data_IF_912451655083
#
_entry.id   IF_912451655083
#
_cell.length_a   1.000
_cell.length_b   1.000
_cell.length_c   1.000
_cell.angle_alpha   90.00
_cell.angle_beta   90.00
_cell.angle_gamma   90.00
#
_symmetry.space_group_name_H-M   'P 1'
#
loop_
_entity.id
_entity.type
_entity.pdbx_description
1 polymer ?
#
# COMPACT_ATOMS: atom_id res chain seq x y z
N UNK A 1 33.89 -29.20 17.55
CA UNK A 1 33.78 -28.38 16.45
C UNK A 1 32.42 -27.88 16.10
N UNK A 2 31.05 -28.85 16.23
CA UNK A 2 30.17 -28.28 15.80
C UNK A 2 29.38 -27.25 16.92
N UNK A 3 29.68 -27.01 18.16
CA UNK A 3 28.41 -26.85 19.34
C UNK A 3 29.08 -25.01 18.78
N UNK A 4 30.00 -24.39 18.24
CA UNK A 4 30.63 -23.06 18.10
C UNK A 4 29.57 -22.57 16.80
N UNK A 5 29.85 -23.06 15.86
CA UNK A 5 28.93 -22.60 14.74
C UNK A 5 27.32 -22.14 14.91
N UNK A 6 26.78 -23.12 15.73
CA UNK A 6 25.67 -22.80 16.10
C UNK A 6 25.42 -21.53 17.06
N UNK A 7 26.25 -21.86 17.47
CA UNK A 7 26.26 -20.02 18.53
C UNK A 7 26.31 -19.18 17.89
N UNK A 8 27.20 -18.95 16.76
CA UNK A 8 26.97 -17.93 16.06
C UNK A 8 26.32 -17.46 15.18
N UNK A 9 25.57 -18.56 14.41
CA UNK A 9 23.56 -18.09 13.33
C UNK A 9 23.28 -17.66 14.92
N UNK A 10 23.22 -18.15 15.46
CA UNK A 10 21.89 -17.52 16.49
C UNK A 10 22.15 -15.87 17.13
N UNK A 11 23.20 -15.79 17.58
CA UNK A 11 23.68 -14.85 18.12
C UNK A 11 23.73 -13.13 16.78
N UNK A 12 23.91 -13.55 15.81
CA UNK A 12 24.32 -12.70 14.13
C UNK A 12 22.24 -12.65 14.07
N UNK A 13 21.41 -13.56 14.26
CA UNK A 13 20.10 -13.55 13.69
C UNK A 13 19.40 -12.79 14.81
N UNK A 14 19.62 -13.00 16.24
CA UNK A 14 19.01 -12.04 17.34
C UNK A 14 19.75 -10.47 17.46
N UNK A 15 21.13 -9.91 17.19
CA UNK A 15 21.29 -8.56 16.33
C UNK A 15 20.82 -8.11 15.41
N UNK A 16 20.46 -8.99 14.03
CA UNK A 16 19.86 -8.35 12.98
C UNK A 16 18.43 -8.22 12.85
N UNK A 17 17.45 -8.96 13.70
CA UNK A 17 16.25 -9.39 13.61
C UNK A 17 15.76 -8.00 14.23
N UNK A 18 16.01 -6.80 15.19
CA UNK A 18 15.53 -5.56 15.30
C UNK A 18 15.79 -4.49 14.42
N UNK A 19 17.35 -4.79 13.74
CA UNK A 19 17.07 -3.72 12.67
C UNK A 19 16.38 -4.17 11.31
N UNK A 20 16.16 -4.60 11.28
CA UNK A 20 15.32 -5.60 10.08
C UNK A 20 13.93 -4.96 10.14
N UNK A 21 13.22 -5.12 11.13
CA UNK A 21 11.64 -4.75 11.39
C UNK A 21 11.57 -3.10 11.51
N UNK A 22 13.22 -2.41 12.20
CA UNK A 22 13.08 -0.73 12.05
C UNK A 22 12.76 -0.27 10.47
N UNK A 23 14.09 -0.99 9.36
CA UNK A 23 14.31 -1.16 8.25
C UNK A 23 13.13 -0.85 7.40
N UNK A 24 11.81 -2.14 7.60
CA UNK A 24 10.65 -2.27 7.16
C UNK A 24 9.49 -1.26 7.58
N UNK A 25 9.97 -0.69 8.77
CA UNK A 25 9.41 0.25 9.55
C UNK A 25 9.19 0.94 8.77
N UNK A 26 10.65 2.03 8.44
CA UNK A 26 10.98 3.22 8.21
C UNK A 26 10.36 3.08 6.57
N UNK A 27 10.59 2.30 5.49
CA UNK A 27 9.93 1.99 4.41
C UNK A 27 8.73 1.82 4.37
N UNK A 28 7.65 1.21 5.14
CA UNK A 28 6.36 1.87 5.44
C UNK A 28 6.34 2.84 5.84
N UNK A 29 6.14 3.60 6.74
CA UNK A 29 6.38 5.25 6.98
C UNK A 29 6.43 6.31 5.56
N UNK A 30 7.64 5.94 5.01
CA UNK A 30 7.72 6.51 3.71
C UNK A 30 7.32 6.75 2.81
N UNK A 31 6.93 5.25 2.37
CA UNK A 31 5.22 4.95 1.49
C UNK A 31 4.29 5.40 2.01
N UNK A 32 4.02 5.61 3.20
CA UNK A 32 2.55 6.51 3.45
C UNK A 32 2.82 7.86 3.41
N UNK A 33 3.81 8.38 3.37
CA UNK A 33 4.15 10.18 3.43
C UNK A 33 4.13 10.20 1.54
N UNK A 34 4.90 9.20 1.04
CA UNK A 34 4.54 9.43 -0.63
C UNK A 34 3.19 9.47 -0.96
N UNK A 35 2.26 8.92 -0.68
CA UNK A 35 1.04 8.42 -0.92
C UNK A 35 0.30 9.39 -0.45
N UNK A 36 0.40 10.21 0.39
CA UNK A 36 -0.27 11.05 1.11
C UNK A 36 0.50 12.90 0.38
N UNK A 37 1.38 12.95 -0.17
CA UNK A 37 2.00 13.44 -0.94
C UNK A 37 2.47 14.58 0.33
N UNK A 38 3.23 14.30 1.47
CA UNK A 38 3.92 14.42 2.55
C UNK A 38 5.22 14.69 2.58
N UNK A 39 5.62 15.88 3.16
CA UNK A 39 7.19 15.76 3.27
C UNK A 39 7.97 14.64 3.73
N UNK A 40 9.29 14.12 3.18
CA UNK A 40 9.60 12.96 3.67
C UNK A 40 10.36 13.69 5.17
N UNK A 41 10.39 14.55 5.58
CA UNK A 41 10.38 15.31 7.40
C UNK A 41 9.69 15.33 8.12
N UNK A 42 8.14 15.00 7.57
CA UNK A 42 7.04 14.83 8.52
C UNK A 42 6.95 14.08 9.31
N UNK A 43 6.98 14.37 10.73
CA UNK A 43 6.82 13.51 11.70
C UNK A 43 4.87 13.30 11.93
N UNK A 44 4.73 12.10 11.25
CA UNK A 44 3.50 11.52 10.97
C UNK A 44 3.11 10.18 12.12
N UNK A 45 1.68 10.34 12.99
CA UNK A 45 1.28 9.54 13.80
C UNK A 45 0.32 8.43 12.98
N UNK A 46 0.29 7.54 13.25
CA UNK A 46 -0.10 6.40 12.67
C UNK A 46 -1.66 6.04 14.14
N UNK A 47 -2.78 5.94 14.19
CA UNK A 47 -3.86 5.01 14.31
C UNK A 47 -4.00 4.45 13.54
N UNK A 48 -4.18 2.78 13.81
CA UNK A 48 -4.75 1.54 13.37
C UNK A 48 -6.09 1.53 13.30
N UNK A 49 -7.11 1.47 12.19
CA UNK A 49 -7.93 0.97 11.98
C UNK A 49 -8.42 -0.39 11.86
N UNK A 50 -9.66 -0.52 12.37
CA UNK A 50 -10.47 -2.05 11.67
C UNK A 50 -10.40 -1.71 10.34
N UNK A 51 -10.23 -3.19 9.75
CA UNK A 51 -10.05 -3.45 8.60
C UNK A 51 -11.89 -4.16 8.33
N UNK A 52 -12.49 -4.15 7.48
CA UNK A 52 -14.03 -4.54 7.56
C UNK A 52 -13.75 -6.29 6.60
N UNK A 53 -14.12 -7.20 7.07
CA UNK A 53 -14.03 -8.62 6.37
C UNK A 53 -14.09 -8.61 5.09
N UNK A 54 -14.90 -7.47 4.45
CA UNK A 54 -15.20 -7.79 2.82
C UNK A 54 -13.64 -6.92 2.49
N UNK A 55 -13.11 -6.23 2.85
CA UNK A 55 -11.99 -5.45 2.65
C UNK A 55 -10.65 -6.22 2.61
N UNK A 56 -11.23 -7.59 4.04
CA UNK A 56 -9.74 -8.46 4.01
C UNK A 56 -10.03 -9.53 3.15
N UNK A 57 -11.21 -9.87 2.58
CA UNK A 57 -11.83 -10.54 1.56
C UNK A 57 -10.84 -10.02 -0.05
N UNK A 58 -11.04 -8.96 0.10
CA UNK A 58 -10.28 -8.58 -0.95
C UNK A 58 -8.97 -8.72 -0.99
N UNK A 59 -8.26 -8.45 0.05
CA UNK A 59 -6.60 -8.61 0.45
C UNK A 59 -6.39 -7.50 0.89
N UNK A 60 -6.90 -6.34 1.57
CA UNK A 60 -6.37 -5.69 2.31
C UNK A 60 -6.39 -5.53 3.40
N UNK A 61 -5.00 -5.63 4.09
CA UNK A 61 -4.51 -6.25 5.50
C UNK A 61 -4.59 -5.10 6.27
N UNK A 62 -4.02 -3.87 6.12
CA UNK A 62 -4.01 -2.88 7.13
C UNK A 62 -5.11 -1.21 6.68
N UNK A 63 -5.56 -1.16 7.77
CA UNK A 63 -5.85 0.60 7.41
C UNK A 63 -5.42 1.41 8.54
N UNK A 64 -4.74 2.91 8.28
CA UNK A 64 -4.08 3.83 9.14
C UNK A 64 -4.58 5.06 8.79
N UNK A 65 -5.31 5.37 9.66
CA UNK A 65 -5.21 7.15 9.88
C UNK A 65 -4.43 8.11 10.15
N UNK A 66 -4.06 8.78 9.28
CA UNK A 66 -2.76 9.66 9.76
C UNK A 66 -2.81 10.86 9.86
N UNK A 67 -2.18 11.51 11.05
CA UNK A 67 -2.06 12.85 11.45
C UNK A 67 -0.86 13.13 11.93
N UNK A 68 -0.68 14.68 11.55
CA UNK A 68 0.39 15.57 11.82
C UNK A 68 -0.32 16.26 13.11
N UNK A 69 0.71 17.00 14.15
CA UNK A 69 0.35 17.68 14.65
C UNK A 69 -1.35 17.25 15.65
N UNK A 70 -1.60 15.98 15.88
CA UNK A 70 -2.98 15.84 16.10
C UNK A 70 -4.08 16.09 14.95
N UNK A 71 -4.05 16.63 13.58
CA UNK A 71 -4.74 16.74 12.50
C UNK A 71 -4.49 15.82 11.28
N UNK A 72 -5.89 15.06 11.22
CA UNK A 72 -5.87 14.41 10.27
C UNK A 72 -5.39 14.54 9.01
N UNK A 73 -4.34 14.12 8.23
CA UNK A 73 -4.02 14.48 7.01
C UNK A 73 -4.44 13.44 6.03
N UNK A 74 -5.20 12.59 6.24
CA UNK A 74 -4.91 11.25 5.39
C UNK A 74 -5.46 9.94 5.51
N UNK A 75 -6.18 9.41 4.92
CA UNK A 75 -5.98 7.88 5.56
C UNK A 75 -5.34 6.55 4.24
N UNK A 76 -4.19 5.61 5.02
CA UNK A 76 -3.70 4.94 3.77
C UNK A 76 -4.13 3.56 4.18
N UNK A 77 -4.28 2.56 3.25
CA UNK A 77 -4.51 1.28 3.50
C UNK A 77 -3.25 0.63 2.72
N UNK A 78 -2.85 -0.75 3.26
CA UNK A 78 -1.79 -2.07 2.25
C UNK A 78 -2.80 -2.86 2.22
N UNK A 79 -2.60 -3.35 1.08
CA UNK A 79 -3.29 -4.52 0.25
C UNK A 79 -2.14 -5.53 -0.14
N UNK A 80 -2.51 -6.72 0.20
CA UNK A 80 -1.83 -7.62 -0.88
C UNK A 80 -2.93 -8.07 -2.00
N UNK A 81 -3.18 -8.24 -3.09
CA UNK A 81 -3.66 -8.96 -3.81
C UNK A 81 -2.77 -9.93 -4.93
N UNK A 82 -3.80 -10.41 -6.00
CA UNK A 82 -3.29 -11.06 -6.77
C UNK A 82 -3.94 -10.28 -8.21
N UNK A 83 -2.75 -9.92 -9.09
CA UNK A 83 -3.08 -9.71 -10.40
C UNK A 83 -2.93 -10.89 -11.29
N UNK A 84 -2.04 -10.92 -12.43
CA UNK A 84 -1.45 -11.37 -13.07
C UNK A 84 -0.87 -12.63 -12.65
N UNK A 85 0.22 -12.22 -12.20
CA UNK A 85 0.97 -13.06 -10.72
C UNK A 85 0.67 -12.81 -9.33
N UNK A 86 0.56 -13.71 -8.40
CA UNK A 86 -0.24 -13.12 -6.89
C UNK A 86 1.55 -12.35 -6.21
N UNK A 87 0.94 -11.99 -5.21
CA UNK A 87 2.11 -11.11 -4.48
C UNK A 87 1.96 -9.39 -4.99
N UNK A 88 1.43 -9.22 -5.26
CA UNK A 88 1.22 -7.90 -5.42
C UNK A 88 0.72 -7.17 -4.03
N UNK A 89 1.93 -6.28 -3.75
CA UNK A 89 1.86 -5.22 -2.29
C UNK A 89 1.60 -3.90 -2.82
N UNK A 90 0.97 -3.04 -2.01
CA UNK A 90 0.71 -1.69 -2.20
C UNK A 90 -0.01 -0.84 -1.32
N UNK A 91 0.20 0.04 -1.33
CA UNK A 91 -0.38 1.35 -0.48
C UNK A 91 -1.56 2.04 -1.51
N UNK A 92 -2.25 2.67 -0.81
CA UNK A 92 -3.27 3.55 -1.42
C UNK A 92 -3.57 4.63 -0.46
N UNK A 93 -3.62 6.09 -0.73
CA UNK A 93 -3.71 7.45 0.37
C UNK A 93 -4.93 8.03 -0.34
N UNK A 94 -5.68 8.65 0.58
CA UNK A 94 -6.82 9.20 0.46
C UNK A 94 -6.70 10.87 1.23
N UNK A 95 -7.38 12.04 0.28
CA UNK A 95 -6.94 13.01 1.36
C UNK A 95 -8.65 13.26 0.85
N UNK A 96 -9.54 14.25 1.60
CA UNK A 96 -10.81 15.09 1.42
C UNK A 96 -11.69 13.74 0.28
N UNK A 97 -11.78 13.88 -0.53
CA UNK A 97 -12.58 13.26 -1.86
C UNK A 97 -11.77 12.61 -2.70
N UNK A 98 -10.68 12.52 -2.72
CA UNK A 98 -9.67 12.13 -3.64
C UNK A 98 -8.60 11.05 -3.17
N UNK A 99 -8.74 10.64 -4.13
CA UNK A 99 -6.82 9.60 -4.47
C UNK A 99 -6.36 10.47 -4.01
N UNK A 100 -5.25 10.32 -2.87
CA UNK A 100 -3.87 11.16 -3.06
C UNK A 100 -2.91 10.29 -3.54
N UNK A 101 -2.70 9.29 -3.58
CA UNK A 101 -1.32 8.61 -4.47
C UNK A 101 -1.34 7.19 -3.90
N UNK A 102 -0.48 6.24 -4.79
CA UNK A 102 -0.70 4.72 -4.36
C UNK A 102 1.39 4.54 -4.63
N UNK A 103 1.43 3.72 -4.55
CA UNK A 103 2.93 3.03 -4.39
C UNK A 103 2.65 1.66 -3.83
N UNK A 104 3.78 1.03 -4.79
CA UNK A 104 4.36 -0.44 -4.80
C UNK A 104 4.61 -0.70 -4.20
N UNK A 105 4.64 -1.55 -3.33
CA UNK A 105 5.99 -2.30 -2.01
C UNK A 105 6.44 -3.47 -2.82
N UNK A 106 5.84 -4.35 -3.43
CA UNK A 106 6.44 -5.43 -3.72
C UNK A 106 5.39 -5.79 -4.58
N UNK A 107 6.12 -6.63 -5.94
CA UNK A 107 5.59 -7.46 -7.02
C UNK A 107 5.83 -8.30 -7.99
N UNK A 108 5.21 -9.13 -7.91
CA UNK A 108 6.24 -10.41 -8.63
C UNK A 108 5.26 -10.38 -10.32
N UNK A 109 5.02 -9.01 -10.83
CA UNK A 109 4.13 -8.79 -11.99
C UNK A 109 5.62 -9.01 -13.36
N UNK A 110 5.01 -9.43 -14.77
CA UNK A 110 5.98 -9.95 -15.28
C UNK A 110 6.58 -8.61 -16.02
N UNK A 111 7.75 -8.02 -15.85
CA UNK A 111 8.54 -6.82 -16.68
C UNK A 111 8.03 -6.97 -18.35
N UNK A 112 7.88 -5.55 -18.82
CA UNK A 112 7.08 -5.58 -20.26
C UNK A 112 5.48 -5.37 -19.88
N UNK A 113 4.79 -5.80 -19.11
CA UNK A 113 3.68 -6.12 -18.75
C UNK A 113 3.08 -5.56 -17.66
N UNK A 114 2.74 -6.21 -17.11
CA UNK A 114 2.18 -5.48 -15.16
C UNK A 114 2.88 -4.89 -14.61
N UNK A 115 4.29 -5.32 -14.60
CA UNK A 115 5.25 -4.23 -13.71
C UNK A 115 5.24 -2.71 -14.55
N UNK A 116 5.45 -2.80 -15.75
CA UNK A 116 5.48 -1.16 -16.29
C UNK A 116 3.72 -0.47 -16.42
N UNK A 117 2.75 -1.25 -15.95
CA UNK A 117 1.29 -0.71 -15.91
C UNK A 117 1.68 -0.08 -14.50
N UNK A 118 2.09 -0.81 -13.34
CA UNK A 118 2.04 -0.29 -11.73
C UNK A 118 2.72 0.73 -11.93
N UNK A 119 4.19 0.97 -12.74
CA UNK A 119 4.67 3.06 -12.79
C UNK A 119 3.56 3.67 -13.05
N UNK A 120 2.32 3.27 -13.90
CA UNK A 120 1.47 4.71 -14.37
C UNK A 120 0.79 4.62 -13.47
N UNK A 121 0.32 4.00 -12.84
CA UNK A 121 -0.56 3.60 -11.46
C UNK A 121 -1.16 5.19 -10.83
N UNK A 122 0.42 5.33 -10.29
CA UNK A 122 0.10 6.61 -9.21
C UNK A 122 -0.31 8.30 -10.02
N UNK A 123 0.02 8.21 -11.16
CA UNK A 123 -0.26 9.27 -11.87
C UNK A 123 -1.66 9.45 -12.49
N UNK A 124 -2.12 7.82 -12.78
CA UNK A 124 -3.56 7.86 -13.25
C UNK A 124 -4.84 7.94 -12.42
N UNK A 125 -4.11 7.67 -11.10
CA UNK A 125 -4.98 8.43 -9.86
C UNK A 125 -4.95 9.17 -8.97
N UNK A 126 -4.15 9.90 -9.10
CA UNK A 126 -4.00 10.98 -7.77
C UNK A 126 -4.37 12.23 -8.29
N UNK A 127 -5.37 13.06 -7.71
CA UNK A 127 -5.80 13.61 -7.43
C UNK A 127 -7.48 13.24 -8.81
N UNK A 128 -7.66 12.32 -8.63
CA UNK A 128 -9.06 11.78 -9.41
C UNK A 128 -9.92 11.75 -7.56
N UNK A 129 -11.48 12.33 -8.00
CA UNK A 129 -12.54 11.94 -7.58
C UNK A 129 -12.92 11.08 -6.72
N UNK A 130 -13.20 10.53 -5.93
CA UNK A 130 -13.81 9.28 -5.57
C UNK A 130 -15.06 9.07 -5.78
N UNK A 131 -15.36 8.05 -6.74
CA UNK A 131 -16.39 7.75 -7.65
C UNK A 131 -16.22 8.05 -9.18
N UNK A 132 -15.13 8.81 -9.35
CA UNK A 132 -14.91 8.77 -11.09
C UNK A 132 -14.19 7.60 -11.30
N UNK A 133 -14.31 7.31 -12.61
CA UNK A 133 -13.44 6.09 -13.33
C UNK A 133 -12.33 6.09 -13.32
N UNK A 134 -11.65 5.05 -12.57
CA UNK A 134 -10.03 4.88 -12.26
C UNK A 134 -9.39 3.61 -13.00
N UNK A 135 -8.50 3.67 -13.83
CA UNK A 135 -7.67 2.64 -14.27
C UNK A 135 -8.73 1.91 -15.52
N UNK A 136 -9.20 3.17 -16.55
CA UNK A 136 -10.48 2.41 -17.83
C UNK A 136 -9.59 2.03 -18.41
N UNK A 137 -8.40 1.67 -19.05
CA UNK A 137 -7.95 1.67 -20.39
C UNK A 137 -6.23 0.57 -20.26
N UNK A 138 -6.96 -0.50 -19.94
CA UNK A 138 -6.06 -1.35 -19.82
C UNK A 138 -5.31 -2.08 -21.08
N UNK A 139 -5.83 -1.11 -22.57
CA UNK A 139 -5.98 -1.68 -23.76
C UNK A 139 -4.53 -2.74 -24.51
N UNK A 140 -4.11 -2.83 -23.76
CA UNK A 140 -3.18 -4.38 -23.76
C UNK A 140 -2.83 -5.43 -23.32
N UNK A 141 -2.88 -6.67 -24.13
CA UNK A 141 -2.91 -8.12 -23.76
C UNK A 141 -1.90 -8.21 -22.69
N UNK A 142 -2.22 -8.78 -21.13
CA UNK A 142 -1.32 -9.17 -19.94
C UNK A 142 -1.50 -7.48 -19.37
N UNK A 143 -2.06 -6.86 -19.27
CA UNK A 143 -2.14 -5.46 -18.36
C UNK A 143 -3.54 -5.85 -17.49
N UNK A 144 -5.04 -6.43 -18.64
CA UNK A 144 -5.98 -6.37 -18.04
C UNK A 144 -6.60 -6.94 -16.60
N UNK A 145 -5.67 -8.02 -16.24
CA UNK A 145 -5.70 -8.95 -14.96
C UNK A 145 -5.46 -7.82 -14.33
N UNK A 146 -3.77 -7.22 -14.10
CA UNK A 146 -3.64 -6.67 -13.13
C UNK A 146 -4.38 -5.38 -12.75
N UNK A 147 -5.25 -4.63 -13.76
CA UNK A 147 -5.34 -3.49 -13.33
C UNK A 147 -6.94 -3.50 -13.37
N UNK A 148 -7.95 -4.91 -13.56
CA UNK A 148 -9.22 -5.39 -12.69
C UNK A 148 -9.10 -5.44 -11.47
N UNK A 149 -8.12 -5.91 -11.13
CA UNK A 149 -7.87 -6.83 -9.74
C UNK A 149 -7.43 -5.50 -8.97
N UNK A 150 -6.87 -4.56 -9.39
CA UNK A 150 -5.98 -3.39 -8.92
C UNK A 150 -7.69 -2.05 -8.46
N UNK A 151 -8.25 -2.22 -9.41
CA UNK A 151 -9.52 -0.99 -9.74
C UNK A 151 -10.53 -1.81 -8.70
N UNK A 152 -10.85 -2.76 -8.94
CA UNK A 152 -11.42 -3.39 -7.87
C UNK A 152 -11.19 -3.21 -6.21
N UNK A 153 -9.84 -3.42 -6.11
CA UNK A 153 -9.22 -3.06 -4.78
C UNK A 153 -9.07 -1.49 -4.38
N UNK A 154 -8.78 -0.59 -5.29
CA UNK A 154 -9.19 0.82 -5.22
C UNK A 154 -10.35 1.02 -4.70
N UNK A 155 -11.12 0.70 -5.42
CA UNK A 155 -12.45 1.43 -5.23
C UNK A 155 -13.33 0.87 -4.27
N UNK A 156 -12.41 -0.51 -3.58
CA UNK A 156 -13.30 -1.06 -2.12
C UNK A 156 -12.86 -0.28 -1.24
N UNK A 157 -11.46 0.47 -1.27
CA UNK A 157 -10.55 0.96 -0.13
C UNK A 157 -11.20 2.37 -0.01
N UNK A 158 -11.58 2.84 -1.32
CA UNK A 158 -12.48 4.51 -1.74
C UNK A 158 -14.06 4.52 -0.72
N UNK A 159 -14.34 3.08 -1.32
CA UNK A 159 -15.72 3.21 -0.46
C UNK A 159 -15.64 3.10 1.19
N UNK A 160 -14.67 2.16 1.46
CA UNK A 160 -14.86 2.22 3.34
C UNK A 160 -14.23 3.47 3.66
N UNK A 161 -13.64 4.11 2.94
CA UNK A 161 -12.83 5.68 3.45
C UNK A 161 -14.35 6.57 3.54
N UNK A 162 -15.01 6.19 1.88
CA UNK A 162 -15.85 7.38 2.37
C UNK A 162 -17.20 7.48 3.11
N UNK A 163 -17.41 6.03 3.65
CA UNK A 163 -18.26 5.23 4.84
C UNK A 163 -17.29 5.81 6.53
N UNK A 164 -16.53 5.61 6.25
CA UNK A 164 -16.12 6.01 7.58
C UNK A 164 -15.88 7.48 7.52
N UNK A 165 -16.05 8.50 7.00
CA UNK A 165 -16.13 9.81 6.87
C UNK A 165 -17.19 10.55 7.38
N UNK A 166 -18.35 9.56 6.97
CA UNK A 166 -19.80 9.71 6.76
C UNK A 166 -20.46 9.64 8.60
N UNK A 167 -19.68 9.29 9.26
CA UNK A 167 -20.19 8.61 10.83
C UNK A 167 -19.58 10.07 11.46
#
# INVERSE_FOLDING_TARGET
>A
VTLVAAGALTGVHLLTKPKIEENIKQKQLSGYKAVLDLAQSDVIDLKKETVSDELAGIGVTNKFSVTIDTTLVGVVYDAEITGYNSGLIFQVGFKGTKYAGFNVISSNETPGYGADYLETVHEQIKGVEIGDPILQDPSKTGKTITANALRKALEACATDYLEGRAG
#
